data_IF_345293657082
#
_entry.id   IF_345293657082
#
_cell.length_a   1.000
_cell.length_b   1.000
_cell.length_c   1.000
_cell.angle_alpha   90.00
_cell.angle_beta   90.00
_cell.angle_gamma   90.00
#
_symmetry.space_group_name_H-M   'P 1'
#
loop_
_entity.id
_entity.type
_entity.pdbx_description
1 polymer ?
#
# COMPACT_ATOMS: atom_id res chain seq x y z
N UNK A 1 -1.31 5.49 1.93
CA UNK A 1 0.14 4.91 0.86
C UNK A 1 1.14 5.24 2.33
N UNK A 2 1.56 5.92 3.02
CA UNK A 2 2.71 6.11 3.96
C UNK A 2 2.89 5.24 5.08
N UNK A 3 1.64 4.91 5.60
CA UNK A 3 1.67 3.23 6.08
C UNK A 3 2.22 2.12 5.61
N UNK A 4 1.92 1.90 4.16
CA UNK A 4 1.97 0.86 3.19
C UNK A 4 3.81 0.82 2.80
N UNK A 5 4.40 1.75 2.82
CA UNK A 5 5.55 2.52 2.52
C UNK A 5 6.82 2.75 3.21
N UNK A 6 6.38 2.36 4.95
CA UNK A 6 6.39 2.24 6.10
C UNK A 6 7.07 1.06 6.33
N UNK A 7 5.82 -0.03 6.13
CA UNK A 7 5.71 -1.37 6.58
C UNK A 7 7.11 -2.10 5.60
N UNK A 8 6.99 -1.40 4.24
CA UNK A 8 7.87 -1.98 2.97
C UNK A 8 9.41 -1.60 3.54
N UNK A 9 9.56 -0.67 4.18
CA UNK A 9 10.78 -0.36 4.71
C UNK A 9 11.25 -0.80 5.56
N UNK A 10 10.52 -1.42 6.66
CA UNK A 10 10.60 -2.24 7.72
C UNK A 10 10.86 -3.90 7.87
N UNK A 11 9.67 -4.47 6.78
CA UNK A 11 9.34 -5.61 6.97
C UNK A 11 9.64 -6.42 5.66
N UNK A 12 10.32 -5.56 4.62
CA UNK A 12 11.52 -5.63 3.45
C UNK A 12 10.79 -6.98 2.21
N UNK A 13 9.04 -6.61 2.75
CA UNK A 13 8.16 -7.25 2.16
C UNK A 13 6.59 -6.77 2.12
N UNK A 14 6.12 -6.82 1.01
CA UNK A 14 4.63 -6.58 1.18
C UNK A 14 3.80 -7.69 0.94
N UNK A 15 2.66 -8.02 1.36
CA UNK A 15 1.48 -8.92 0.65
C UNK A 15 0.86 -8.28 -0.44
N UNK A 16 0.38 -9.09 -0.96
CA UNK A 16 -0.12 -9.21 -2.57
C UNK A 16 -1.05 -7.51 -2.58
N UNK A 17 -1.99 -7.79 -1.78
CA UNK A 17 -3.10 -6.22 -1.43
C UNK A 17 -2.43 -5.28 -1.69
N UNK A 18 -1.08 -4.85 -0.55
CA UNK A 18 -0.15 -4.02 -0.34
C UNK A 18 0.79 -3.82 -1.44
N UNK A 19 1.18 -4.62 -2.40
CA UNK A 19 1.83 -4.61 -3.49
C UNK A 19 1.28 -4.03 -4.34
N UNK A 20 -0.18 -4.25 -4.59
CA UNK A 20 -1.35 -3.97 -5.76
C UNK A 20 -1.67 -2.07 -5.18
N UNK A 21 -2.19 -2.21 -4.26
CA UNK A 21 -2.47 -0.78 -3.43
C UNK A 21 -1.35 0.43 -4.01
N UNK A 22 -0.02 0.30 -3.24
CA UNK A 22 1.36 1.20 -3.41
C UNK A 22 1.72 0.86 -5.15
N UNK A 23 2.02 -0.35 -5.58
CA UNK A 23 2.29 0.22 -6.61
C UNK A 23 1.77 0.43 -8.13
N UNK A 24 0.44 0.44 -7.85
CA UNK A 24 -0.31 1.39 -8.70
C UNK A 24 -0.46 2.45 -8.70
N UNK A 25 -0.48 3.18 -7.39
CA UNK A 25 -0.03 4.21 -6.45
C UNK A 25 1.17 5.10 -7.57
N UNK A 26 2.14 4.38 -7.24
CA UNK A 26 3.49 4.32 -7.84
C UNK A 26 3.82 5.05 -9.49
N UNK A 27 3.13 3.67 -10.08
CA UNK A 27 2.85 3.85 -11.59
C UNK A 27 2.06 5.70 -11.97
N UNK A 28 0.82 5.68 -11.00
CA UNK A 28 0.00 6.86 -11.52
C UNK A 28 0.55 8.17 -11.01
N UNK A 29 1.60 7.90 -10.24
CA UNK A 29 2.51 9.49 -9.72
C UNK A 29 3.68 9.57 -10.71
N UNK A 30 4.08 8.28 -11.80
CA UNK A 30 5.03 8.59 -12.64
C UNK A 30 6.52 7.65 -12.71
N UNK A 31 5.80 6.93 -11.92
CA UNK A 31 7.42 5.81 -11.80
C UNK A 31 7.71 4.97 -12.83
N UNK A 32 8.00 5.10 -13.25
CA UNK A 32 8.12 4.17 -14.81
C UNK A 32 8.12 2.84 -14.37
N UNK A 33 7.93 1.42 -15.33
CA UNK A 33 8.40 0.09 -15.33
C UNK A 33 9.64 -0.37 -14.69
N UNK A 34 11.10 0.13 -15.61
CA UNK A 34 11.76 0.16 -14.62
C UNK A 34 12.76 0.64 -13.65
N UNK A 35 11.95 1.54 -13.45
CA UNK A 35 12.41 2.41 -11.72
C UNK A 35 11.46 1.56 -10.71
N UNK A 36 10.28 1.30 -11.57
CA UNK A 36 9.43 0.11 -10.66
C UNK A 36 10.26 -1.10 -9.79
N UNK A 37 11.20 -1.85 -11.09
CA UNK A 37 11.23 -3.34 -11.00
C UNK A 37 12.53 -3.01 -10.02
N UNK A 38 13.59 -1.65 -9.96
CA UNK A 38 14.39 -1.54 -9.28
C UNK A 38 13.75 -0.83 -8.03
N UNK A 39 12.81 -0.23 -7.68
CA UNK A 39 12.40 0.33 -6.24
C UNK A 39 12.04 -1.11 -5.45
N UNK A 40 11.34 -2.03 -6.09
CA UNK A 40 10.69 -3.27 -5.34
C UNK A 40 11.50 -4.46 -4.97
N UNK A 41 13.12 -4.41 -6.35
CA UNK A 41 14.04 -5.10 -5.85
C UNK A 41 15.04 -4.53 -4.85
N UNK A 42 15.19 -3.56 -5.06
CA UNK A 42 16.37 -3.00 -3.62
C UNK A 42 15.14 -2.93 -2.27
N UNK A 43 13.80 -2.64 -1.87
CA UNK A 43 12.97 -2.96 -0.76
C UNK A 43 12.92 -3.98 -0.39
N UNK A 44 13.09 -5.21 -1.49
CA UNK A 44 13.13 -6.75 -0.52
C UNK A 44 14.60 -7.70 -0.86
N UNK A 45 15.34 -6.90 -1.23
CA UNK A 45 16.63 -7.22 -1.01
C UNK A 45 17.10 -8.14 0.25
N UNK A 46 16.95 -7.22 1.49
CA UNK A 46 17.02 -7.83 2.74
C UNK A 46 16.69 -9.10 2.89
N UNK A 47 15.30 -9.83 1.91
CA UNK A 47 14.84 -10.94 2.09
C UNK A 47 14.68 -11.55 1.15
N UNK A 48 14.68 -11.26 0.08
CA UNK A 48 15.06 -11.89 -1.63
C UNK A 48 16.04 -11.31 -2.24
N UNK A 49 16.45 -12.23 -3.27
CA UNK A 49 17.67 -12.01 -3.97
C UNK A 49 17.08 -11.86 -5.22
N UNK A 50 18.27 -11.57 -5.92
CA UNK A 50 18.15 -11.19 -7.62
C UNK A 50 17.28 -11.78 -7.82
N UNK A 51 17.47 -12.75 -8.00
CA UNK A 51 16.85 -14.12 -8.92
C UNK A 51 15.27 -14.76 -8.61
N UNK A 52 14.93 -15.08 -7.25
CA UNK A 52 14.15 -15.12 -6.70
C UNK A 52 13.47 -14.26 -6.72
N UNK A 53 13.49 -12.75 -6.89
CA UNK A 53 13.41 -11.15 -7.31
C UNK A 53 12.34 -11.46 -8.84
N UNK A 54 12.79 -11.73 -9.90
CA UNK A 54 12.92 -12.22 -11.10
C UNK A 54 11.96 -13.26 -11.17
N UNK A 55 12.17 -14.30 -10.62
CA UNK A 55 11.08 -15.15 -10.03
C UNK A 55 9.99 -15.05 -10.17
N UNK A 56 9.72 -14.11 -9.18
CA UNK A 56 8.48 -14.35 -8.01
C UNK A 56 8.09 -12.92 -8.24
N UNK A 57 8.17 -12.28 -8.55
CA UNK A 57 7.83 -10.25 -8.53
C UNK A 57 7.51 -9.66 -9.78
N UNK A 58 8.92 -10.15 -10.31
CA UNK A 58 9.00 -8.95 -11.81
C UNK A 58 7.51 -8.93 -12.61
N UNK A 59 7.40 -10.30 -12.76
CA UNK A 59 5.94 -10.61 -13.86
C UNK A 59 5.27 -9.71 -13.19
N UNK A 60 4.79 -9.72 -12.09
CA UNK A 60 3.86 -9.56 -11.44
C UNK A 60 3.65 -7.72 -11.74
N UNK A 61 4.88 -6.76 -11.28
CA UNK A 61 5.10 -5.76 -11.91
C UNK A 61 4.50 -5.27 -13.19
N UNK A 62 5.75 -5.93 -13.99
CA UNK A 62 5.37 -5.55 -15.49
C UNK A 62 3.82 -5.85 -16.14
N UNK A 63 3.08 -6.93 -15.25
CA UNK A 63 1.93 -7.16 -15.35
C UNK A 63 1.04 -5.18 -15.08
N UNK A 64 0.99 -4.97 -13.77
CA UNK A 64 0.48 -3.93 -13.70
C UNK A 64 0.69 -2.41 -14.78
N UNK A 65 1.71 -3.08 -15.37
CA UNK A 65 2.43 -1.74 -16.11
C UNK A 65 1.37 -1.93 -17.89
N UNK A 66 0.83 -2.81 -17.66
CA UNK A 66 0.21 -3.74 -19.27
C UNK A 66 1.20 -4.53 -19.94
N UNK A 67 2.47 -4.90 -19.45
CA UNK A 67 3.96 -5.34 -20.26
C UNK A 67 3.66 -6.62 -20.31
N UNK A 68 2.69 -7.43 -19.67
CA UNK A 68 2.82 -9.17 -19.41
C UNK A 68 0.91 -9.81 -20.18
N UNK A 69 0.77 -10.74 -20.24
CA UNK A 69 -0.42 -11.06 -20.08
C UNK A 69 -1.10 -10.47 -21.25
N UNK A 70 -2.59 -10.38 -20.64
CA UNK A 70 -3.70 -9.45 -21.63
C UNK A 70 -3.23 -7.98 -21.80
N UNK A 71 -2.44 -7.41 -21.47
CA UNK A 71 -1.86 -6.20 -21.54
C UNK A 71 -2.95 -5.14 -20.70
N UNK A 72 -3.39 -5.04 -19.84
CA UNK A 72 -4.75 -4.50 -19.50
C UNK A 72 -3.89 -3.11 -18.54
N UNK A 73 -4.26 -2.68 -18.71
CA UNK A 73 -4.06 -1.39 -18.06
C UNK A 73 -4.68 -0.98 -16.79
N UNK A 74 -3.99 -1.70 -15.87
CA UNK A 74 -4.59 -1.60 -14.24
C UNK A 74 -4.11 -0.19 -13.77
N UNK A 75 -5.77 0.33 -13.52
CA UNK A 75 -6.25 1.80 -12.79
C UNK A 75 -5.45 1.99 -11.36
N UNK A 76 -4.90 3.19 -10.63
CA UNK A 76 -5.37 3.25 -9.76
C UNK A 76 -6.78 2.93 -9.02
N UNK A 77 -5.78 2.14 -7.75
CA UNK A 77 -7.39 2.40 -6.60
C UNK A 77 -7.78 3.52 -6.24
N UNK A 78 -9.22 3.69 -6.41
CA UNK A 78 -10.04 4.96 -5.40
C UNK A 78 -10.20 5.01 -4.25
N UNK A 79 -10.41 5.71 -3.76
CA UNK A 79 -10.49 5.67 -1.94
C UNK A 79 -12.20 4.76 -1.46
N UNK A 80 -12.84 4.47 -2.55
CA UNK A 80 -13.99 3.93 -2.49
C UNK A 80 -13.86 2.53 -2.74
N UNK A 81 -12.90 2.51 -3.63
CA UNK A 81 -12.34 0.47 -4.39
C UNK A 81 -11.14 0.13 -2.98
N UNK A 82 -10.98 0.98 -2.46
CA UNK A 82 -9.58 0.83 -1.43
C UNK A 82 -10.24 0.64 -0.06
N UNK A 83 -11.42 1.30 0.53
CA UNK A 83 -12.38 1.21 1.04
C UNK A 83 -13.63 -0.42 1.32
N UNK A 84 -13.91 -0.73 0.14
CA UNK A 84 -14.97 -1.18 0.24
C UNK A 84 -14.64 -2.65 -0.80
N UNK A 85 -13.77 -2.30 -1.90
CA UNK A 85 -13.77 -3.95 -2.53
C UNK A 85 -12.58 -4.95 -2.36
N UNK A 86 -11.22 -4.00 -1.24
CA UNK A 86 -10.46 -5.05 -0.90
C UNK A 86 -9.90 -4.67 0.70
N UNK A 87 -10.46 -5.06 1.55
CA UNK A 87 -10.60 -4.78 3.06
C UNK A 87 -9.18 -5.99 3.10
N UNK A 88 -8.63 -5.29 4.32
CA UNK A 88 -7.34 -6.61 4.60
C UNK A 88 -7.44 -7.06 5.34
N UNK A 89 -7.29 -8.56 4.97
CA UNK A 89 -7.59 -9.85 5.73
C UNK A 89 -6.66 -9.99 7.67
N UNK A 90 -6.07 -10.87 8.09
CA UNK A 90 -5.45 -10.93 9.28
C UNK A 90 -3.78 -10.46 8.89
N UNK A 91 -2.97 -9.67 9.42
CA UNK A 91 -1.93 -9.13 9.39
C UNK A 91 -1.77 -8.68 7.72
N UNK A 92 -2.67 -8.20 7.05
CA UNK A 92 -2.05 -7.14 5.99
C UNK A 92 -2.40 -5.78 6.07
N UNK A 93 -2.08 -5.29 5.84
CA UNK A 93 -1.72 -3.09 5.82
C UNK A 93 -2.57 -2.67 4.40
N UNK A 94 -2.72 -3.14 3.38
CA UNK A 94 -3.47 -2.61 2.62
C UNK A 94 -5.15 -1.85 3.10
N UNK A 95 -5.80 -1.25 2.10
CA UNK A 95 -7.18 -0.42 2.96
C UNK A 95 -6.84 0.87 3.16
N UNK A 96 -7.36 1.16 3.69
CA UNK A 96 -8.03 2.77 4.37
C UNK A 96 -7.76 2.64 6.14
N UNK A 97 -6.76 3.30 6.47
CA UNK A 97 -6.51 3.73 7.42
C UNK A 97 -8.02 3.95 8.59
N UNK A 98 -8.82 4.93 8.08
CA UNK A 98 -9.76 5.49 8.56
C UNK A 98 -10.79 4.98 8.61
N UNK A 99 -10.85 3.47 8.06
CA UNK A 99 -11.61 2.28 7.78
C UNK A 99 -11.34 1.52 8.59
N UNK A 100 -10.58 0.75 8.52
CA UNK A 100 -9.92 -0.91 8.82
C UNK A 100 -8.63 -0.34 9.88
N UNK A 101 -8.47 0.05 10.47
CA UNK A 101 -7.67 0.51 11.83
C UNK A 101 -8.47 0.81 13.24
N UNK A 102 -8.67 -0.19 13.70
CA UNK A 102 -9.05 0.35 14.93
C UNK A 102 -8.96 1.86 15.77
N UNK A 103 -9.84 2.22 16.59
CA UNK A 103 -9.36 3.84 17.42
C UNK A 103 -8.00 3.99 17.47
N UNK A 104 -7.85 2.82 18.56
CA UNK A 104 -5.97 3.25 19.13
C UNK A 104 -5.23 3.30 18.31
N UNK A 105 -4.84 2.24 17.39
CA UNK A 105 -4.06 2.58 16.08
C UNK A 105 -3.87 3.17 15.19
N UNK A 106 -5.47 3.91 15.14
CA UNK A 106 -5.54 4.84 14.07
C UNK A 106 -4.85 6.21 15.05
N UNK A 107 -5.17 6.79 16.31
CA UNK A 107 -4.47 7.99 16.94
C UNK A 107 -3.22 7.48 17.52
N UNK A 108 -2.27 6.49 17.48
CA UNK A 108 -1.12 5.99 17.24
C UNK A 108 -0.31 6.30 15.93
N UNK A 109 -1.05 6.18 15.14
CA UNK A 109 -0.69 6.92 13.37
C UNK A 109 -0.47 8.25 13.34
N UNK A 110 -1.81 8.64 13.88
CA UNK A 110 -1.87 10.24 13.55
C UNK A 110 -1.22 11.10 14.37
N UNK A 111 -0.46 10.72 15.64
CA UNK A 111 0.02 10.70 16.58
C UNK A 111 1.75 11.02 16.09
N UNK A 112 1.90 9.74 15.35
CA UNK A 112 3.22 9.72 14.73
C UNK A 112 3.19 10.24 13.61
N UNK A 113 2.55 11.04 13.06
CA UNK A 113 2.36 11.72 12.12
C UNK A 113 2.26 13.34 12.52
N UNK A 114 2.45 13.56 13.43
CA UNK A 114 2.97 14.82 14.31
C UNK A 114 1.24 15.38 14.64
N UNK A 115 0.43 14.81 14.16
CA UNK A 115 -0.75 15.85 14.41
C UNK A 115 -1.34 15.48 16.07
N UNK A 116 -1.19 17.23 16.27
CA UNK A 116 -2.04 17.67 17.68
C UNK A 116 -2.93 16.89 18.15
N UNK A 117 -3.24 16.49 19.65
CA UNK A 117 -4.38 15.85 20.58
C UNK A 117 -5.18 16.14 20.11
N UNK A 118 -5.59 17.52 19.96
CA UNK A 118 -7.39 17.54 19.51
C UNK A 118 -7.17 17.12 18.56
N UNK A 119 -6.69 17.73 17.40
CA UNK A 119 -7.20 17.32 15.96
C UNK A 119 -7.18 15.74 15.70
N UNK A 120 -6.61 15.24 16.50
CA UNK A 120 -7.18 13.61 16.65
C UNK A 120 -8.23 12.78 17.02
N UNK A 121 -8.66 13.99 18.49
CA UNK A 121 -9.75 13.94 18.76
C UNK A 121 -11.20 14.27 17.93
N UNK A 122 -11.40 15.32 17.13
CA UNK A 122 -11.90 15.72 15.85
C UNK A 122 -11.81 14.36 14.53
N UNK A 123 -10.93 14.01 14.48
CA UNK A 123 -11.02 13.06 13.41
C UNK A 123 -11.54 11.93 13.81
N UNK A 124 -11.26 11.66 15.19
CA UNK A 124 -12.05 9.75 15.47
C UNK A 124 -13.49 10.22 16.04
N UNK A 125 -13.82 11.32 16.53
CA UNK A 125 -15.67 11.98 16.67
C UNK A 125 -16.01 11.73 15.49
N UNK A 126 -15.33 12.23 14.25
CA UNK A 126 -16.02 11.94 12.85
C UNK A 126 -16.33 10.67 12.59
N UNK A 127 -14.91 9.73 12.79
CA UNK A 127 -15.62 8.41 12.52
C UNK A 127 -16.46 7.55 12.58
N UNK A 128 -16.73 8.08 14.15
CA UNK A 128 -18.21 7.34 14.95
C UNK A 128 -19.23 7.76 14.98
N UNK A 129 -19.57 8.84 14.06
CA UNK A 129 -20.97 9.48 13.61
C UNK A 129 -21.74 8.53 13.04
N UNK A 130 -22.86 7.95 13.21
CA UNK A 130 -23.66 7.19 12.32
C UNK A 130 -23.91 8.08 11.08
N UNK A 131 -23.66 6.86 9.89
CA UNK A 131 -24.16 7.31 8.85
C UNK A 131 -25.70 7.50 7.90
#
# INVERSE_FOLDING_TARGET
MPRLYDDLKRAHLLRLGGRMQLGLFLKKIGLSLNESLKFWEYHFRPKIDAEKFQRQYAYSIRHNYGEEGKRADYAVYSCLKIIMNNPPGNGDLNGCPFKHCDAEHLQQLLKNCGIHKDNIKNVTNFLDRPQ
#
